data_IF_342837388771
#
_entry.id   IF_342837388771
#
_cell.length_a   1.000
_cell.length_b   1.000
_cell.length_c   1.000
_cell.angle_alpha   90.00
_cell.angle_beta   90.00
_cell.angle_gamma   90.00
#
_symmetry.space_group_name_H-M   'P 1'
#
loop_
_entity.id
_entity.type
_entity.pdbx_description
1 polymer ?
#
# COMPACT_ATOMS: atom_id res chain seq x y z
N UNK A 1 -23.91 -6.51 -2.20
CA UNK A 1 -22.15 -6.98 -1.57
C UNK A 1 -22.96 -6.86 0.18
N UNK A 2 -22.18 -7.54 1.24
CA UNK A 2 -21.91 -6.86 2.61
C UNK A 2 -21.41 -5.54 2.62
N UNK A 3 -21.99 -4.80 3.68
CA UNK A 3 -21.34 -3.56 3.84
C UNK A 3 -19.33 -3.93 4.33
N UNK A 4 -19.49 -5.59 5.07
CA UNK A 4 -17.93 -5.71 4.99
C UNK A 4 -17.34 -6.06 4.04
N UNK A 5 -18.22 -6.30 3.24
CA UNK A 5 -16.86 -7.11 2.08
C UNK A 5 -15.44 -5.97 1.92
N UNK A 6 -15.00 -6.54 1.62
CA UNK A 6 -13.52 -6.05 1.36
C UNK A 6 -13.81 -5.44 -0.22
N UNK A 7 -14.29 -5.79 -1.03
CA UNK A 7 -14.25 -5.60 -2.84
C UNK A 7 -15.71 -4.53 -2.85
N UNK A 8 -16.49 -4.57 -1.61
CA UNK A 8 -17.98 -3.36 -1.57
C UNK A 8 -16.45 -2.00 -0.65
N UNK A 9 -15.90 -2.09 0.02
CA UNK A 9 -14.80 -1.52 0.89
C UNK A 9 -14.00 -0.93 -0.13
N UNK A 10 -13.56 -1.74 -0.98
CA UNK A 10 -12.39 -1.23 -2.04
C UNK A 10 -13.24 -0.24 -3.07
N UNK A 11 -14.49 -0.78 -3.60
CA UNK A 11 -15.74 -0.09 -4.38
C UNK A 11 -15.46 1.31 -3.73
N UNK A 12 -16.03 1.84 -2.46
CA UNK A 12 -16.30 2.67 -1.54
C UNK A 12 -15.23 3.85 -1.99
N UNK A 13 -14.28 3.26 -1.24
CA UNK A 13 -12.94 3.84 -1.32
C UNK A 13 -12.48 4.32 -2.69
N UNK A 14 -12.52 3.78 -3.73
CA UNK A 14 -12.28 3.99 -5.29
C UNK A 14 -13.45 4.94 -5.95
N UNK A 15 -14.81 4.80 -5.48
CA UNK A 15 -15.76 5.89 -5.41
C UNK A 15 -15.57 7.51 -4.83
N UNK A 16 -15.05 7.34 -3.59
CA UNK A 16 -14.48 8.82 -2.80
C UNK A 16 -13.76 9.09 -3.39
N UNK A 17 -12.37 8.61 -3.82
CA UNK A 17 -11.23 8.72 -4.28
C UNK A 17 -11.09 9.66 -5.60
N UNK A 18 -12.18 9.13 -6.73
CA UNK A 18 -12.48 9.75 -7.61
C UNK A 18 -13.57 10.90 -7.57
N UNK A 19 -14.18 11.22 -6.78
CA UNK A 19 -14.95 12.47 -6.50
C UNK A 19 -14.53 13.60 -6.15
N UNK A 20 -13.41 13.58 -5.27
CA UNK A 20 -11.94 14.42 -4.93
C UNK A 20 -11.39 14.63 -6.58
N UNK A 21 -11.19 16.13 -7.31
CA UNK A 21 -10.60 16.97 -7.81
C UNK A 21 -9.76 17.72 -7.74
N UNK A 22 -8.69 17.75 -6.94
CA UNK A 22 -7.88 18.71 -6.05
C UNK A 22 -7.23 19.56 -7.19
N UNK A 23 -7.13 20.81 -7.04
CA UNK A 23 -6.56 21.40 -8.08
C UNK A 23 -5.26 21.74 -7.19
N UNK A 24 -4.99 21.81 -6.26
CA UNK A 24 -3.84 22.38 -5.49
C UNK A 24 -3.48 21.37 -4.18
N UNK A 25 -2.65 21.62 -3.12
CA UNK A 25 -2.15 21.18 -2.27
C UNK A 25 -2.96 21.63 -1.06
N UNK A 26 -3.58 22.72 -0.94
CA UNK A 26 -4.34 22.91 0.37
C UNK A 26 -5.84 21.98 0.03
N UNK A 27 -6.12 21.84 -1.14
CA UNK A 27 -7.49 20.51 -1.63
C UNK A 27 -7.07 19.37 -1.06
N UNK A 28 -5.32 18.96 -1.26
CA UNK A 28 -4.70 17.79 -1.42
C UNK A 28 -5.55 17.39 0.14
N UNK A 29 -5.26 18.58 1.09
CA UNK A 29 -4.84 18.66 2.33
C UNK A 29 -5.91 18.05 3.07
N UNK A 30 -7.05 19.04 2.83
CA UNK A 30 -8.50 18.90 3.35
C UNK A 30 -9.35 17.54 2.63
N UNK A 31 -8.83 17.25 1.26
CA UNK A 31 -9.23 15.74 0.94
C UNK A 31 -9.04 14.44 1.94
N UNK A 32 -7.44 14.71 2.01
CA UNK A 32 -7.04 13.83 3.12
C UNK A 32 -7.37 13.39 4.36
N UNK A 33 -7.86 14.84 4.88
CA UNK A 33 -8.83 14.87 6.63
C UNK A 33 -9.77 14.57 6.66
N UNK A 34 -10.72 15.28 5.50
CA UNK A 34 -12.19 14.57 4.86
C UNK A 34 -11.91 12.67 4.83
N UNK A 35 -11.13 12.02 4.47
CA UNK A 35 -11.09 10.57 4.04
C UNK A 35 -10.65 10.07 5.60
N UNK A 36 -9.99 10.78 6.17
CA UNK A 36 -9.17 10.21 7.49
C UNK A 36 -10.58 9.97 8.54
N UNK A 37 -11.66 11.59 8.12
CA UNK A 37 -12.34 11.57 9.26
C UNK A 37 -13.74 11.12 9.32
N UNK A 38 -13.76 10.21 7.81
CA UNK A 38 -14.89 9.20 7.40
C UNK A 38 -14.53 7.56 6.89
N UNK A 39 -13.49 7.65 7.82
CA UNK A 39 -12.66 6.29 7.69
C UNK A 39 -13.83 5.26 8.30
N UNK A 40 -13.87 4.38 7.91
CA UNK A 40 -15.01 2.92 8.51
C UNK A 40 -14.15 2.77 9.98
N UNK A 41 -15.20 2.74 11.34
CA UNK A 41 -14.98 2.29 12.52
C UNK A 41 -14.03 0.99 12.09
N UNK A 42 -13.02 1.04 13.50
CA UNK A 42 -12.60 0.23 14.02
C UNK A 42 -13.46 -1.25 14.42
N UNK A 43 -13.02 -2.34 13.52
CA UNK A 43 -14.04 -3.37 13.65
C UNK A 43 -13.16 -3.76 15.39
N UNK A 44 -14.26 -4.08 16.29
CA UNK A 44 -13.45 -5.19 17.30
C UNK A 44 -13.83 -6.54 17.12
N UNK A 45 -12.66 -7.10 17.21
CA UNK A 45 -12.56 -8.94 17.63
C UNK A 45 -12.50 -9.02 18.60
N UNK A 46 -12.48 -10.79 18.81
CA UNK A 46 -12.00 -11.36 19.51
C UNK A 46 -10.59 -11.53 19.06
N UNK A 47 -9.84 -12.42 20.59
CA UNK A 47 -8.32 -13.06 20.01
C UNK A 47 -8.66 -13.69 18.84
N UNK A 48 -9.41 -14.77 18.98
CA UNK A 48 -9.77 -15.90 17.85
C UNK A 48 -10.36 -15.01 16.76
N UNK A 49 -11.30 -14.11 16.60
CA UNK A 49 -11.60 -14.01 15.38
C UNK A 49 -10.85 -13.18 14.67
N UNK A 50 -9.55 -12.37 15.57
CA UNK A 50 -8.83 -11.55 14.61
C UNK A 50 -7.54 -12.48 14.21
N UNK A 51 -6.97 -14.00 14.63
CA UNK A 51 -6.11 -14.29 14.12
C UNK A 51 -6.58 -15.34 13.07
N UNK A 52 -8.29 -15.49 13.31
CA UNK A 52 -8.77 -16.30 12.09
C UNK A 52 -8.55 -15.06 10.89
N UNK A 53 -9.20 -14.17 10.89
CA UNK A 53 -8.63 -12.81 10.18
C UNK A 53 -7.42 -12.92 9.72
N UNK A 54 -6.47 -12.28 10.23
CA UNK A 54 -4.83 -12.33 9.56
C UNK A 54 -4.54 -13.56 8.86
N UNK A 55 -4.68 -14.90 9.38
CA UNK A 55 -4.32 -16.23 8.95
C UNK A 55 -4.99 -16.11 7.52
N UNK A 56 -6.21 -15.61 6.54
CA UNK A 56 -6.79 -15.23 5.89
C UNK A 56 -5.65 -14.60 5.01
N UNK A 57 -5.21 -13.90 5.10
CA UNK A 57 -3.74 -12.63 4.27
C UNK A 57 -3.04 -11.77 5.28
N UNK A 58 -2.08 -11.63 5.26
CA UNK A 58 -1.26 -10.73 5.50
C UNK A 58 -0.18 -10.72 4.95
N UNK A 59 0.21 -9.00 4.56
CA UNK A 59 1.05 -8.36 3.41
C UNK A 59 2.05 -7.71 4.51
N UNK A 60 3.05 -7.81 3.54
CA UNK A 60 4.37 -6.42 4.09
C UNK A 60 4.16 -6.11 2.43
N UNK A 61 4.42 -4.83 2.51
CA UNK A 61 4.58 -3.58 1.58
C UNK A 61 5.68 -2.56 1.88
N UNK A 62 6.86 -2.70 1.19
CA UNK A 62 8.02 -1.91 0.86
C UNK A 62 8.02 -1.48 -1.07
N UNK A 63 9.10 -0.48 -0.74
CA UNK A 63 9.64 -0.49 -2.21
C UNK A 63 10.11 -1.40 -2.96
N UNK A 64 10.96 -2.10 -2.91
CA UNK A 64 11.53 -2.75 -3.24
C UNK A 64 12.27 -4.30 -2.23
N UNK A 65 12.48 -5.42 -2.78
CA UNK A 65 12.85 -6.43 -2.19
C UNK A 65 14.23 -7.07 -2.64
N UNK A 66 15.03 -6.94 -1.28
CA UNK A 66 16.07 -7.81 -1.97
C UNK A 66 17.05 -8.94 -1.13
N UNK A 67 18.70 -7.80 -0.53
CA UNK A 67 19.38 -8.74 0.20
C UNK A 67 19.64 -7.41 1.45
N UNK A 68 18.92 -6.50 1.47
CA UNK A 68 19.26 -5.40 2.10
C UNK A 68 18.66 -5.71 3.97
N UNK A 69 19.01 -5.11 4.24
CA UNK A 69 18.45 -4.90 5.84
C UNK A 69 16.85 -5.35 6.24
N UNK A 70 16.05 -4.40 5.47
CA UNK A 70 14.84 -4.39 5.66
C UNK A 70 14.08 -5.62 4.52
N UNK A 71 14.64 -6.01 3.66
CA UNK A 71 14.18 -7.43 3.10
C UNK A 71 14.37 -8.31 3.96
N UNK A 72 15.39 -8.75 4.66
CA UNK A 72 15.84 -9.61 5.61
C UNK A 72 15.24 -9.53 6.90
N UNK A 73 14.73 -8.84 7.45
CA UNK A 73 14.09 -7.94 8.28
C UNK A 73 12.41 -8.49 8.53
N UNK A 74 11.76 -8.28 7.32
CA UNK A 74 10.77 -8.54 7.21
C UNK A 74 10.58 -10.32 6.58
N UNK A 75 11.55 -10.99 6.35
CA UNK A 75 11.51 -12.09 5.71
C UNK A 75 11.49 -12.59 7.39
N UNK A 76 12.44 -12.50 8.43
CA UNK A 76 11.98 -13.20 9.45
C UNK A 76 10.66 -12.93 10.50
N UNK A 77 10.20 -11.61 10.46
CA UNK A 77 8.62 -11.37 10.72
C UNK A 77 8.01 -12.38 10.03
N UNK A 78 7.45 -12.50 8.38
CA UNK A 78 7.08 -13.38 7.94
C UNK A 78 7.24 -14.75 8.12
N UNK A 79 8.21 -15.06 8.67
CA UNK A 79 8.40 -16.57 8.95
C UNK A 79 7.97 -16.64 10.30
N UNK A 80 8.24 -15.85 11.82
CA UNK A 80 7.73 -16.19 12.86
C UNK A 80 5.83 -15.69 12.46
N UNK A 81 5.48 -15.26 11.92
CA UNK A 81 4.04 -14.73 11.91
C UNK A 81 3.65 -15.80 11.23
N UNK A 82 4.34 -16.55 10.14
CA UNK A 82 3.70 -17.78 9.67
C UNK A 82 3.92 -18.82 10.75
N UNK A 83 4.62 -19.07 11.48
CA UNK A 83 4.81 -20.17 12.55
C UNK A 83 3.75 -20.27 13.78
N UNK A 84 3.46 -18.85 14.18
CA UNK A 84 2.81 -18.49 15.27
C UNK A 84 1.25 -18.37 14.70
N UNK A 85 0.98 -18.39 13.87
CA UNK A 85 -0.59 -18.43 12.91
C UNK A 85 -0.95 -19.89 11.98
N UNK A 86 0.32 -20.68 12.19
CA UNK A 86 -0.02 -21.77 11.26
C UNK A 86 -0.36 -22.97 12.34
N UNK A 87 -0.52 -23.13 13.30
CA UNK A 87 -0.77 -24.13 14.47
C UNK A 87 -2.09 -24.40 14.11
N UNK A 88 -2.86 -24.11 13.46
CA UNK A 88 -4.53 -24.64 12.84
C UNK A 88 -4.57 -24.91 11.41
N UNK A 89 -4.05 -23.85 11.05
CA UNK A 89 -4.50 -23.82 9.21
C UNK A 89 -3.40 -22.40 8.66
N UNK A 90 -2.20 -23.08 7.72
CA UNK A 90 -1.21 -22.21 6.81
C UNK A 90 -1.78 -20.65 7.01
N UNK A 91 -1.24 -20.41 7.44
CA UNK A 91 -1.33 -18.43 6.96
C UNK A 91 -0.81 -18.19 5.56
N UNK A 92 -1.44 -17.38 4.87
CA UNK A 92 -1.25 -16.67 3.79
C UNK A 92 -0.42 -15.32 3.64
N UNK A 93 0.83 -15.55 3.46
CA UNK A 93 1.78 -14.34 3.22
C UNK A 93 2.35 -14.34 2.19
N UNK A 94 1.84 -12.23 2.03
CA UNK A 94 1.95 -11.62 0.76
C UNK A 94 3.16 -10.81 1.25
N UNK A 95 3.87 -10.63 0.13
CA UNK A 95 4.77 -9.96 -0.11
C UNK A 95 4.60 -8.88 -1.55
N UNK A 96 4.69 -7.39 -1.26
CA UNK A 96 4.05 -6.07 -2.17
C UNK A 96 5.29 -5.56 -1.96
N UNK A 97 5.79 -5.19 -3.48
CA UNK A 97 6.84 -3.99 -3.93
C UNK A 97 6.55 -3.50 -5.45
N UNK A 98 7.30 -2.26 -5.58
CA UNK A 98 7.44 -1.73 -7.10
C UNK A 98 8.88 -3.13 -7.50
N UNK A 99 9.23 -3.48 -7.02
CA UNK A 99 10.52 -4.45 -7.43
C UNK A 99 10.35 -5.36 -6.43
N UNK A 100 11.39 -6.41 -7.35
CA UNK A 100 12.21 -7.88 -6.66
C UNK A 100 13.28 -8.44 -6.85
N UNK A 101 14.49 -7.66 -6.76
CA UNK A 101 15.47 -8.17 -7.49
C UNK A 101 15.75 -9.65 -6.95
N UNK A 102 16.75 -10.28 -7.87
CA UNK A 102 17.12 -11.17 -8.35
C UNK A 102 17.29 -11.68 -6.92
N UNK A 103 18.15 -11.34 -5.76
CA UNK A 103 18.35 -11.88 -4.52
C UNK A 103 17.41 -11.79 -3.58
N UNK A 104 16.19 -11.15 -4.09
CA UNK A 104 15.26 -11.26 -3.21
C UNK A 104 14.80 -12.77 -2.87
N UNK A 105 14.76 -13.50 -3.49
CA UNK A 105 14.59 -15.30 -3.48
C UNK A 105 15.50 -16.20 -2.72
N UNK A 106 16.41 -15.23 -2.04
CA UNK A 106 17.25 -15.90 -1.11
C UNK A 106 16.16 -15.58 0.16
N UNK A 107 15.72 -14.80 0.53
CA UNK A 107 15.39 -14.31 1.80
C UNK A 107 13.36 -14.42 1.66
N UNK A 108 12.80 -14.73 0.43
CA UNK A 108 11.45 -14.76 -0.13
C UNK A 108 11.25 -16.31 -0.26
N UNK A 109 10.47 -16.93 0.96
CA UNK A 109 10.15 -18.71 0.24
C UNK A 109 9.15 -18.24 -0.62
N UNK A 110 9.24 -19.74 -1.46
CA UNK A 110 8.87 -20.08 -2.52
C UNK A 110 6.77 -20.09 -2.42
N UNK A 111 6.42 -20.63 -0.75
CA UNK A 111 5.10 -20.34 -0.86
C UNK A 111 4.38 -19.09 -0.45
N UNK A 112 5.09 -18.28 -0.46
CA UNK A 112 4.89 -16.86 -0.11
C UNK A 112 4.31 -16.19 -1.19
N UNK A 113 3.31 -15.63 -1.27
CA UNK A 113 2.99 -14.99 -2.61
C UNK A 113 3.50 -13.24 -2.89
N UNK A 114 3.67 -13.09 -3.98
CA UNK A 114 4.43 -11.81 -4.88
C UNK A 114 3.44 -10.90 -5.27
N UNK A 115 3.37 -9.76 -5.13
CA UNK A 115 2.94 -8.78 -6.15
C UNK A 115 3.64 -7.75 -6.59
N UNK A 116 3.85 -7.53 -7.27
CA UNK A 116 4.97 -6.27 -8.19
C UNK A 116 3.92 -5.36 -8.64
N UNK A 117 3.57 -4.00 -8.02
CA UNK A 117 3.10 -2.89 -8.51
C UNK A 117 4.20 -2.12 -9.29
N UNK A 118 4.04 -2.02 -10.67
CA UNK A 118 5.51 -1.30 -11.31
C UNK A 118 4.91 -0.06 -11.05
N UNK A 119 6.24 0.49 -10.65
CA UNK A 119 6.55 2.25 -10.59
C UNK A 119 6.63 2.37 -9.05
N UNK A 120 6.00 1.55 -7.86
CA UNK A 120 5.87 1.43 -6.93
C UNK A 120 7.44 0.76 -5.77
N UNK A 121 8.59 1.86 -6.83
CA UNK A 121 9.81 1.01 -6.10
C UNK A 121 10.64 2.39 -6.11
N UNK A 122 10.01 3.19 -5.10
CA UNK A 122 10.54 4.77 -4.53
C UNK A 122 10.19 5.75 -5.71
N UNK A 123 10.07 7.25 -5.15
CA UNK A 123 9.02 8.02 -6.11
C UNK A 123 10.10 8.48 -6.65
N UNK A 124 11.78 8.79 -6.52
CA UNK A 124 13.01 9.20 -7.36
C UNK A 124 13.35 7.84 -8.72
N UNK A 125 12.46 6.95 -8.40
CA UNK A 125 12.29 6.28 -9.57
C UNK A 125 11.21 5.63 -10.36
N UNK A 126 9.95 6.26 -9.85
CA UNK A 126 9.03 6.55 -10.25
C UNK A 126 8.95 7.45 -11.92
N UNK A 127 8.70 6.93 -12.83
CA UNK A 127 8.64 8.11 -14.26
C UNK A 127 10.22 8.55 -14.39
N UNK A 128 10.82 7.90 -13.99
CA UNK A 128 12.67 7.95 -14.17
C UNK A 128 12.70 9.00 -13.30
N UNK A 129 12.05 9.29 -11.97
CA UNK A 129 12.13 10.29 -11.08
C UNK A 129 11.99 12.17 -12.21
N UNK A 130 10.78 12.01 -12.57
CA UNK A 130 10.41 13.52 -13.44
C UNK A 130 9.79 13.85 -12.26
N UNK A 131 9.16 13.23 -11.68
CA UNK A 131 8.07 14.18 -10.47
C UNK A 131 8.88 14.58 -9.71
N UNK A 132 9.86 13.90 -8.75
CA UNK A 132 10.55 13.76 -7.80
C UNK A 132 11.69 15.25 -8.05
N UNK A 133 12.24 15.16 -9.54
CA UNK A 133 13.38 16.17 -9.67
C UNK A 133 12.47 17.35 -9.89
N UNK A 134 11.55 17.53 -10.08
CA UNK A 134 9.97 18.93 -10.18
C UNK A 134 10.11 19.17 -8.88
N UNK A 135 9.78 18.38 -8.01
CA UNK A 135 9.47 18.96 -6.59
C UNK A 135 10.75 19.02 -5.86
N UNK A 136 11.71 18.95 -5.80
CA UNK A 136 13.26 18.82 -5.14
C UNK A 136 13.76 19.98 -5.62
N UNK A 137 14.16 19.88 -6.90
CA UNK A 137 15.14 20.82 -7.57
C UNK A 137 14.53 21.67 -8.51
N UNK A 138 13.26 22.00 -8.77
CA UNK A 138 12.88 23.08 -10.09
C UNK A 138 11.74 24.32 -8.45
N UNK A 139 11.98 25.01 -8.75
CA UNK A 139 12.14 26.33 -7.77
C UNK A 139 10.33 26.59 -8.32
N UNK A 140 9.66 26.22 -6.85
CA UNK A 140 8.14 26.05 -7.31
C UNK A 140 7.35 27.17 -6.17
N UNK A 141 7.06 28.71 -6.98
CA UNK A 141 6.03 29.65 -5.92
C UNK A 141 5.24 28.69 -5.51
N UNK A 142 4.84 28.92 -3.98
CA UNK A 142 3.58 28.61 -3.88
C UNK A 142 2.62 29.31 -4.57
N UNK A 143 1.16 28.49 -4.97
CA UNK A 143 -0.03 28.61 -6.04
C UNK A 143 0.66 28.93 -7.46
N UNK A 144 1.91 28.62 -7.78
CA UNK A 144 2.33 28.94 -8.87
C UNK A 144 1.30 27.59 -9.96
N UNK A 145 1.56 28.08 -11.29
CA UNK A 145 0.80 26.68 -12.62
C UNK A 145 1.40 25.68 -12.13
N UNK A 146 3.27 25.52 -12.29
CA UNK A 146 3.43 24.49 -11.88
C UNK A 146 3.51 23.84 -10.40
N UNK A 147 3.19 24.55 -9.62
CA UNK A 147 2.69 24.01 -8.17
C UNK A 147 1.45 23.14 -8.35
N UNK A 148 0.27 23.72 -9.03
CA UNK A 148 -1.24 22.98 -9.46
C UNK A 148 -1.09 21.90 -10.06
N UNK A 149 -0.13 22.38 -11.18
CA UNK A 149 0.34 20.56 -12.00
C UNK A 149 1.01 19.65 -11.28
N UNK A 150 2.05 19.99 -10.46
CA UNK A 150 2.37 19.06 -9.28
C UNK A 150 1.65 18.53 -8.12
N UNK A 151 0.81 19.22 -7.64
CA UNK A 151 -0.39 18.97 -6.80
C UNK A 151 -1.34 17.44 -7.89
N UNK A 152 -1.90 17.92 -8.57
CA UNK A 152 -2.79 17.18 -9.67
C UNK A 152 -2.30 15.65 -9.81
N UNK A 153 -0.98 15.72 -10.32
CA UNK A 153 0.24 14.72 -10.47
C UNK A 153 0.46 13.86 -9.19
N UNK A 154 0.58 14.38 -8.17
CA UNK A 154 1.08 13.53 -7.23
C UNK A 154 -0.40 12.59 -6.77
N UNK A 155 -1.60 13.68 -6.87
CA UNK A 155 -2.52 13.15 -6.22
C UNK A 155 -3.01 11.79 -7.32
N UNK A 156 -3.24 11.76 -8.26
CA UNK A 156 -3.44 10.89 -9.84
C UNK A 156 -2.12 9.75 -9.66
N UNK A 157 -0.77 9.86 -9.14
CA UNK A 157 -0.37 8.71 -8.61
C UNK A 157 -0.71 8.28 -7.71
N UNK A 158 -0.88 8.78 -6.67
CA UNK A 158 -1.35 8.31 -5.60
C UNK A 158 -2.58 7.28 -4.92
N UNK A 159 -3.63 8.08 -6.16
CA UNK A 159 -4.93 7.08 -6.26
C UNK A 159 -5.01 6.23 -7.37
N UNK A 160 -4.45 6.27 -8.43
CA UNK A 160 -3.72 5.22 -9.01
C UNK A 160 -2.62 3.94 -7.93
N UNK A 161 -1.99 4.19 -7.56
CA UNK A 161 -1.43 3.50 -6.44
C UNK A 161 -2.57 2.49 -5.32
N UNK A 162 -3.57 3.44 -4.79
CA UNK A 162 -3.97 3.09 -3.80
C UNK A 162 -5.33 2.08 -4.51
N UNK A 163 -5.37 2.08 -5.70
CA UNK A 163 -6.48 1.39 -6.64
C UNK A 163 -5.92 -0.07 -7.01
N UNK A 164 -4.24 0.01 -7.39
CA UNK A 164 -4.04 -1.36 -7.13
C UNK A 164 -3.42 -1.85 -5.99
N UNK A 165 -3.07 -1.63 -4.98
CA UNK A 165 -2.79 -1.86 -3.80
C UNK A 165 -3.95 -2.71 -3.17
N UNK A 166 -5.23 -1.55 -3.11
CA UNK A 166 -6.89 -2.15 -2.37
C UNK A 166 -7.00 -2.90 -2.84
N UNK A 167 -7.03 -3.01 -4.63
CA UNK A 167 -7.58 -4.01 -5.56
C UNK A 167 -7.14 -5.17 -4.67
N UNK A 168 -5.59 -5.72 -5.10
CA UNK A 168 -5.01 -6.60 -4.78
C UNK A 168 -5.25 -6.77 -2.93
N UNK A 169 -5.62 -6.17 -2.30
CA UNK A 169 -6.00 -6.74 -0.81
C UNK A 169 -7.28 -6.88 -0.92
N UNK A 170 -8.50 -6.47 -1.65
CA UNK A 170 -9.43 -6.99 -1.24
C UNK A 170 -9.99 -8.40 -2.21
N UNK A 171 -9.19 -8.54 -3.20
CA UNK A 171 -9.28 -10.07 -3.69
C UNK A 171 -8.52 -11.21 -3.20
N UNK A 172 -7.10 -10.85 -2.58
CA UNK A 172 -6.95 -11.45 -1.71
C UNK A 172 -7.35 -11.74 -0.47
N UNK A 173 -8.36 -10.88 -0.25
CA UNK A 173 -8.91 -11.11 1.06
C UNK A 173 -7.43 -10.53 2.66
N UNK A 174 -6.87 -9.35 2.36
CA UNK A 174 -5.45 -9.39 3.41
C UNK A 174 -6.19 -8.34 3.89
N UNK A 175 -6.18 -9.06 5.41
CA UNK A 175 -6.62 -8.23 6.44
C UNK A 175 -5.35 -7.61 7.65
N UNK A 176 -4.41 -7.70 7.27
CA UNK A 176 -3.27 -6.94 7.75
C UNK A 176 -2.15 -6.41 6.61
N UNK A 177 -1.91 -5.31 6.67
CA UNK A 177 -0.96 -4.53 5.67
C UNK A 177 -0.23 -3.95 6.49
N UNK A 178 1.33 -4.55 6.54
CA UNK A 178 2.09 -3.92 7.08
C UNK A 178 3.19 -3.25 6.27
N UNK A 179 2.76 -1.72 6.08
CA UNK A 179 4.13 -0.67 5.65
C UNK A 179 5.07 -1.18 6.38
N UNK A 180 6.19 -1.24 5.89
CA UNK A 180 7.99 -1.02 6.39
C UNK A 180 8.51 -0.41 5.31
N UNK A 181 9.52 1.02 5.73
CA UNK A 181 10.14 2.01 5.07
C UNK A 181 9.32 2.12 3.21
N UNK A 182 7.96 3.00 4.03
CA UNK A 182 7.30 3.39 2.54
C UNK A 182 6.98 4.77 2.92
#
# INVERSE_FOLDING_TARGET
>A
MKPDDKKYLFSKMMRLLKSYAPVNWDEISSNLEDIKENSPPLEQFSHDEFLEKIRKGLAFWTFDFGIDGVSVEISKYAQCLHDILSNEKKAVIHYISGDFQPQADTVIKPEWKRLRINRANGWSKWDKGIWFEKLFYQDMKENSEISHEMALEVWNQAVDLAKILGAYLAEKEISLLIPVNV
#
